data_IF_576643493007
#
_entry.id   IF_576643493007
#
_cell.length_a   1.000
_cell.length_b   1.000
_cell.length_c   1.000
_cell.angle_alpha   90.00
_cell.angle_beta   90.00
_cell.angle_gamma   90.00
#
_symmetry.space_group_name_H-M   'P 1'
#
loop_
_entity.id
_entity.type
_entity.pdbx_description
1 polymer ?
#
# COMPACT_ATOMS: atom_id res chain seq x y z
N UNK A 1 -10.02 -50.92 -56.76
CA UNK A 1 -9.95 -49.89 -56.53
C UNK A 1 -10.41 -49.75 -55.69
N UNK A 2 -10.90 -50.26 -54.59
CA UNK A 2 -11.61 -50.14 -53.39
C UNK A 2 -10.50 -49.73 -52.39
N UNK A 3 -9.27 -50.05 -52.51
CA UNK A 3 -8.12 -50.00 -51.30
C UNK A 3 -7.49 -49.01 -51.30
N UNK A 4 -7.52 -47.75 -52.53
CA UNK A 4 -6.70 -46.52 -52.20
C UNK A 4 -7.45 -45.72 -51.42
N UNK A 5 -8.44 -45.78 -51.32
CA UNK A 5 -9.74 -44.73 -50.69
C UNK A 5 -9.74 -44.91 -49.70
N UNK A 6 -9.83 -45.96 -49.01
CA UNK A 6 -9.38 -46.11 -47.43
C UNK A 6 -7.88 -45.69 -47.04
N UNK A 7 -6.64 -45.59 -47.74
CA UNK A 7 -5.64 -45.27 -47.48
C UNK A 7 -5.78 -43.78 -47.58
N UNK A 8 -6.61 -42.90 -48.49
CA UNK A 8 -6.14 -41.51 -48.07
C UNK A 8 -7.26 -40.75 -47.11
N UNK A 9 -8.33 -41.60 -46.44
CA UNK A 9 -8.98 -41.51 -45.57
C UNK A 9 -8.42 -41.72 -44.17
N UNK A 10 -7.29 -42.66 -44.07
CA UNK A 10 -6.72 -42.77 -42.80
C UNK A 10 -5.52 -42.30 -42.57
N UNK A 11 -5.05 -41.47 -43.84
CA UNK A 11 -3.78 -40.38 -43.84
C UNK A 11 -4.57 -39.31 -43.48
N UNK A 12 -5.67 -38.64 -43.94
CA UNK A 12 -5.93 -37.56 -43.47
C UNK A 12 -6.56 -37.47 -41.90
N UNK A 13 -6.91 -38.70 -41.30
CA UNK A 13 -7.27 -38.52 -39.79
C UNK A 13 -5.97 -38.42 -39.33
N UNK A 14 -5.69 -39.04 -39.57
CA UNK A 14 -3.92 -39.42 -38.49
C UNK A 14 -3.34 -37.45 -39.01
N UNK A 15 -3.45 -36.97 -40.14
CA UNK A 15 -2.87 -35.87 -40.07
C UNK A 15 -3.79 -34.64 -39.35
N UNK A 16 -5.08 -35.02 -39.19
CA UNK A 16 -6.09 -34.01 -38.11
C UNK A 16 -5.87 -34.02 -36.84
N UNK A 17 -5.79 -35.32 -36.36
CA UNK A 17 -5.61 -35.77 -35.11
C UNK A 17 -4.26 -35.43 -34.80
N UNK A 18 -2.84 -35.34 -34.99
CA UNK A 18 -1.45 -34.77 -34.99
C UNK A 18 -1.63 -33.16 -34.78
N UNK A 19 -2.64 -32.41 -35.92
CA UNK A 19 -2.80 -31.12 -35.76
C UNK A 19 -3.48 -30.18 -34.31
N UNK A 20 -4.48 -31.68 -33.95
CA UNK A 20 -5.46 -31.42 -32.65
C UNK A 20 -4.94 -31.48 -31.54
N UNK A 21 -3.54 -32.24 -31.35
CA UNK A 21 -2.81 -32.65 -30.37
C UNK A 21 -1.45 -31.73 -30.28
N UNK A 22 -0.90 -31.28 -31.87
CA UNK A 22 -0.19 -30.21 -31.64
C UNK A 22 -0.64 -28.54 -30.92
N UNK A 23 -1.97 -28.43 -31.30
CA UNK A 23 -2.35 -26.99 -30.28
C UNK A 23 -2.93 -27.22 -29.34
N UNK A 24 -3.46 -28.25 -28.98
CA UNK A 24 -3.64 -28.36 -27.61
C UNK A 24 -2.44 -28.57 -26.47
N UNK A 25 -1.25 -28.90 -26.78
CA UNK A 25 0.09 -29.12 -26.54
C UNK A 25 0.74 -28.06 -25.75
N UNK A 26 0.75 -27.13 -27.22
CA UNK A 26 1.26 -25.84 -27.15
C UNK A 26 0.29 -24.75 -26.57
N UNK A 27 -0.70 -24.55 -25.99
CA UNK A 27 -1.97 -24.40 -25.54
C UNK A 27 -1.72 -24.14 -23.63
N UNK A 28 -1.93 -25.92 -23.69
CA UNK A 28 -1.71 -25.95 -22.14
C UNK A 28 -0.34 -25.74 -21.71
N UNK A 29 0.90 -25.73 -22.71
CA UNK A 29 2.32 -24.84 -22.04
C UNK A 29 2.61 -23.99 -21.82
N UNK A 30 2.10 -22.90 -23.03
CA UNK A 30 1.54 -21.86 -22.31
C UNK A 30 0.98 -21.39 -21.76
N UNK A 31 -0.48 -21.59 -21.11
CA UNK A 31 -0.83 -21.36 -20.27
C UNK A 31 -0.86 -21.76 -18.96
N UNK A 32 0.21 -23.15 -18.75
CA UNK A 32 1.00 -23.09 -17.29
C UNK A 32 2.24 -22.04 -17.16
N UNK A 33 2.79 -21.56 -18.30
CA UNK A 33 3.90 -20.67 -17.98
C UNK A 33 3.14 -18.95 -17.38
N UNK A 34 1.99 -18.66 -18.15
CA UNK A 34 1.57 -17.74 -17.85
C UNK A 34 0.58 -17.05 -16.83
N UNK A 35 0.34 -18.96 -16.13
CA UNK A 35 -0.39 -19.43 -14.46
C UNK A 35 1.08 -19.14 -13.88
N UNK A 36 2.30 -19.49 -13.99
CA UNK A 36 3.42 -19.59 -12.77
C UNK A 36 3.92 -17.78 -12.97
N UNK A 37 4.02 -17.08 -14.01
CA UNK A 37 4.50 -15.69 -13.85
C UNK A 37 3.25 -15.21 -13.18
N UNK A 38 2.00 -15.53 -12.64
CA UNK A 38 1.04 -14.68 -12.06
C UNK A 38 1.33 -15.37 -10.31
N UNK A 39 2.09 -16.03 -10.31
CA UNK A 39 2.84 -16.27 -8.81
C UNK A 39 3.18 -14.44 -8.40
N UNK A 40 2.08 -13.55 -8.97
CA UNK A 40 2.35 -12.37 -7.66
C UNK A 40 2.36 -12.78 -6.14
N UNK A 41 3.90 -12.22 -5.80
CA UNK A 41 4.18 -13.41 -4.54
C UNK A 41 2.90 -13.15 -3.73
N UNK A 42 2.98 -14.21 -3.11
CA UNK A 42 1.96 -14.03 -2.29
C UNK A 42 2.75 -13.26 -0.98
N UNK A 43 2.30 -11.99 -1.37
CA UNK A 43 2.21 -11.02 0.26
C UNK A 43 1.83 -11.91 1.16
N UNK A 44 2.75 -12.25 2.30
CA UNK A 44 2.13 -12.61 3.53
C UNK A 44 0.96 -11.65 3.66
N UNK A 45 -0.15 -12.11 4.58
CA UNK A 45 -1.63 -11.78 4.59
C UNK A 45 -0.73 -10.69 5.50
N UNK A 46 -0.48 -9.33 4.86
CA UNK A 46 -0.64 -8.46 5.87
C UNK A 46 -1.72 -7.47 6.75
N UNK A 47 -1.99 -7.82 7.67
CA UNK A 47 -3.02 -7.19 8.27
C UNK A 47 -3.55 -5.91 7.73
N UNK A 48 -4.15 -5.58 7.13
CA UNK A 48 -4.59 -4.30 6.79
C UNK A 48 -5.08 -3.71 8.13
N UNK A 49 -4.16 -2.81 9.04
CA UNK A 49 -4.92 -2.33 10.02
C UNK A 49 -5.05 -0.76 9.60
N UNK A 50 -6.33 -0.47 9.19
CA UNK A 50 -6.47 0.49 8.52
C UNK A 50 -6.65 2.08 9.73
N UNK A 51 -5.70 2.93 9.16
CA UNK A 51 -5.93 3.96 9.96
C UNK A 51 -7.28 4.69 9.86
N UNK A 52 -8.36 5.31 10.89
CA UNK A 52 -9.57 6.21 10.52
C UNK A 52 -8.63 7.93 10.49
N UNK A 53 -9.05 8.49 9.61
CA UNK A 53 -9.05 9.71 9.57
C UNK A 53 -10.26 10.53 9.49
N UNK A 54 -10.48 11.29 10.31
CA UNK A 54 -11.69 12.54 10.89
C UNK A 54 -10.94 13.86 10.21
N UNK A 55 -12.03 14.68 9.16
CA UNK A 55 -11.65 15.86 9.25
C UNK A 55 -12.39 16.99 9.15
N UNK A 56 -12.63 18.32 10.09
CA UNK A 56 -13.41 19.25 10.08
C UNK A 56 -12.78 20.58 9.85
N UNK A 57 -13.53 21.72 9.82
CA UNK A 57 -12.85 23.00 9.37
C UNK A 57 -11.46 23.52 9.70
N UNK A 58 -11.40 23.04 11.20
CA UNK A 58 -10.57 23.42 11.74
C UNK A 58 -9.57 22.44 12.53
N UNK A 59 -9.80 21.07 12.27
CA UNK A 59 -9.09 20.10 12.56
C UNK A 59 -8.85 18.80 12.08
N UNK A 60 -7.80 18.12 11.93
CA UNK A 60 -8.08 16.89 11.47
C UNK A 60 -7.46 15.62 12.14
N UNK A 61 -7.71 14.62 12.46
CA UNK A 61 -7.60 13.83 13.67
C UNK A 61 -7.05 12.12 12.55
N UNK A 62 -6.37 11.77 12.92
CA UNK A 62 -6.35 10.10 12.15
C UNK A 62 -5.33 9.41 13.40
N UNK A 63 -5.46 8.08 13.44
CA UNK A 63 -4.80 7.15 13.82
C UNK A 63 -3.51 5.98 13.62
N UNK A 64 -2.36 6.24 13.70
CA UNK A 64 -1.64 5.27 13.41
C UNK A 64 -0.49 4.57 13.81
N UNK A 65 0.14 2.75 13.50
CA UNK A 65 0.84 1.90 14.58
C UNK A 65 2.06 2.61 14.89
N UNK A 66 2.69 3.11 15.99
CA UNK A 66 3.89 3.53 16.29
C UNK A 66 5.02 2.65 16.90
N UNK A 67 4.09 1.51 17.42
CA UNK A 67 4.51 0.38 17.69
C UNK A 67 4.08 -0.90 17.42
N UNK A 68 4.40 -2.51 17.77
CA UNK A 68 3.74 -3.58 17.70
C UNK A 68 2.94 -3.44 18.85
N UNK A 69 1.40 -3.04 18.00
CA UNK A 69 0.01 -3.33 18.49
C UNK A 69 -0.35 -1.95 19.35
N UNK A 70 0.58 -1.16 19.20
CA UNK A 70 0.74 0.33 20.34
C UNK A 70 0.04 1.47 18.99
N UNK A 71 -0.63 2.14 18.96
CA UNK A 71 -1.65 3.07 18.21
C UNK A 71 -1.32 4.08 18.74
N UNK A 72 -0.88 5.36 18.19
CA UNK A 72 -1.07 6.87 18.38
C UNK A 72 -2.12 7.83 17.57
N UNK A 73 -2.62 8.11 18.20
CA UNK A 73 -3.63 9.44 18.06
C UNK A 73 -2.95 10.83 17.34
N UNK A 74 -2.97 11.17 16.16
CA UNK A 74 -2.60 12.21 15.25
C UNK A 74 -3.73 12.93 15.21
N UNK A 75 -3.22 14.61 15.94
CA UNK A 75 -3.93 15.65 15.84
C UNK A 75 -3.11 16.85 15.20
N UNK A 76 -4.09 17.53 13.94
CA UNK A 76 -3.46 18.29 13.36
C UNK A 76 -4.63 19.50 13.54
N UNK A 77 -3.81 20.84 13.90
CA UNK A 77 -4.68 21.85 13.96
C UNK A 77 -4.29 22.77 12.84
N UNK A 78 -5.69 22.95 11.81
CA UNK A 78 -5.80 23.81 10.90
C UNK A 78 -5.53 25.41 10.72
N UNK A 79 -5.72 25.95 12.12
CA UNK A 79 -5.55 27.05 12.46
C UNK A 79 -3.98 27.62 12.24
N UNK A 80 -3.06 26.67 13.25
CA UNK A 80 -2.10 27.00 13.91
C UNK A 80 -0.61 26.12 13.04
N UNK A 81 -1.17 24.92 11.93
CA UNK A 81 -0.41 24.23 11.60
C UNK A 81 0.50 23.32 12.40
N UNK A 82 -0.48 23.27 13.67
CA UNK A 82 0.68 21.98 14.38
C UNK A 82 -0.28 20.59 14.50
N UNK A 83 0.97 19.81 14.36
CA UNK A 83 0.63 18.65 14.54
C UNK A 83 0.91 17.76 15.92
N UNK A 84 -0.23 17.12 16.74
CA UNK A 84 -0.08 16.73 17.77
C UNK A 84 0.22 15.31 17.42
N UNK A 85 1.17 13.84 18.46
CA UNK A 85 1.09 12.70 18.56
C UNK A 85 0.84 12.47 20.15
N UNK A 86 -0.36 11.73 20.38
CA UNK A 86 -0.32 11.14 21.38
C UNK A 86 -0.43 9.96 21.68
N UNK A 87 0.35 9.50 22.74
CA UNK A 87 0.96 8.13 22.84
C UNK A 87 -0.18 7.43 24.23
N UNK A 88 -0.81 6.58 24.03
CA UNK A 88 -1.83 5.60 24.91
C UNK A 88 -1.14 4.63 25.55
N UNK A 89 -1.03 5.27 27.07
CA UNK A 89 -0.33 3.82 27.84
C UNK A 89 -1.30 2.46 27.70
N UNK A 90 -0.75 1.68 27.49
CA UNK A 90 -1.44 0.11 26.64
C UNK A 90 -2.20 -0.75 28.03
N UNK A 91 -1.31 -0.40 29.18
CA UNK A 91 -1.72 -0.79 30.51
C UNK A 91 -2.33 0.08 31.07
N UNK A 92 -2.82 1.32 30.98
CA UNK A 92 -3.80 2.13 32.03
C UNK A 92 -4.43 3.00 31.21
N UNK A 93 -4.79 2.67 29.74
CA UNK A 93 -5.59 3.64 28.96
C UNK A 93 -5.63 5.18 28.90
N UNK A 94 -4.06 5.81 29.55
CA UNK A 94 -4.14 7.28 30.08
C UNK A 94 -3.16 7.68 28.96
N UNK A 95 -3.20 9.09 28.58
CA UNK A 95 -1.77 9.61 27.88
C UNK A 95 -0.25 9.35 28.16
N UNK A 96 -0.07 8.66 27.60
CA UNK A 96 1.56 8.55 28.63
C UNK A 96 2.87 9.35 27.60
N UNK A 97 1.90 9.88 26.49
CA UNK A 97 3.20 10.97 26.23
C UNK A 97 2.46 11.59 24.71
N UNK A 98 3.05 12.97 24.61
CA UNK A 98 2.57 13.98 23.56
C UNK A 98 3.81 14.77 22.99
N UNK A 99 4.02 14.00 21.48
CA UNK A 99 4.99 14.82 20.92
C UNK A 99 4.51 15.83 19.90
N UNK A 100 5.04 16.90 19.16
CA UNK A 100 4.88 18.10 18.71
C UNK A 100 5.54 18.32 17.28
N UNK A 101 4.91 18.33 15.97
CA UNK A 101 5.77 19.20 14.97
C UNK A 101 4.93 20.08 14.44
N UNK A 102 5.33 21.02 13.97
CA UNK A 102 4.74 21.93 13.21
C UNK A 102 4.99 21.56 11.16
N UNK A 103 3.68 21.50 11.00
CA UNK A 103 2.84 21.25 9.48
C UNK A 103 3.30 22.70 8.90
N UNK A 104 3.31 23.62 9.84
CA UNK A 104 3.47 24.63 9.04
C UNK A 104 4.65 24.96 8.52
N UNK A 105 5.72 25.04 9.01
CA UNK A 105 7.09 25.18 9.30
C UNK A 105 7.58 23.92 7.78
N UNK A 106 7.41 22.97 7.95
CA UNK A 106 7.60 22.06 7.19
C UNK A 106 7.55 22.42 5.63
N UNK A 107 5.83 22.34 5.48
CA UNK A 107 5.21 23.03 4.11
C UNK A 107 5.69 24.33 3.89
N UNK A 108 6.08 25.09 4.72
CA UNK A 108 6.17 26.76 4.34
C UNK A 108 7.70 26.91 3.25
N UNK A 109 8.53 25.86 3.83
CA UNK A 109 10.31 25.50 3.22
C UNK A 109 9.89 25.19 1.66
N UNK A 110 8.69 24.36 1.44
CA UNK A 110 8.87 23.98 0.04
C UNK A 110 8.22 25.28 -0.71
N UNK A 111 8.26 26.76 -0.18
CA UNK A 111 8.35 28.07 -1.19
C UNK A 111 6.66 28.47 -1.47
N UNK A 112 5.89 28.18 -1.08
CA UNK A 112 4.95 28.96 -1.60
C UNK A 112 3.91 29.99 -0.14
N UNK A 113 3.73 31.07 -0.26
CA UNK A 113 2.97 31.72 0.49
C UNK A 113 1.49 31.56 0.26
N UNK A 114 0.76 31.41 1.43
CA UNK A 114 -0.96 31.28 1.34
C UNK A 114 -0.95 30.38 2.55
N UNK A 115 -2.55 30.21 3.14
CA UNK A 115 -3.14 29.79 4.14
C UNK A 115 -3.50 28.60 3.68
N UNK A 116 -2.69 27.54 4.12
CA UNK A 116 -3.05 26.38 3.73
C UNK A 116 -4.09 25.60 4.14
N UNK A 117 -4.84 24.66 3.07
CA UNK A 117 -5.86 24.52 3.53
C UNK A 117 -5.26 22.28 3.82
N UNK A 118 -5.03 22.15 5.03
CA UNK A 118 -4.67 21.28 5.28
C UNK A 118 -5.56 19.75 5.02
N UNK A 119 -4.48 18.88 4.37
CA UNK A 119 -5.30 17.33 4.39
C UNK A 119 -4.54 16.48 5.25
N UNK A 120 -5.14 15.21 5.95
CA UNK A 120 -4.06 14.74 6.56
C UNK A 120 -4.65 13.15 6.63
N UNK A 121 -3.60 12.41 5.93
CA UNK A 121 -3.40 10.73 6.43
C UNK A 121 -2.20 10.08 7.12
N UNK A 122 -2.49 8.75 7.32
CA UNK A 122 -1.79 8.22 8.11
C UNK A 122 -1.45 6.68 7.22
N UNK A 123 -0.06 6.23 7.20
CA UNK A 123 0.44 5.22 6.56
C UNK A 123 1.22 4.21 6.89
N UNK A 124 1.21 2.85 7.19
CA UNK A 124 2.10 2.18 7.25
C UNK A 124 3.44 2.20 6.55
N UNK A 125 4.10 1.94 7.35
CA UNK A 125 5.92 2.37 6.76
C UNK A 125 6.40 1.09 7.65
N UNK A 126 7.57 0.13 7.10
CA UNK A 126 8.51 -0.68 7.79
C UNK A 126 9.72 0.00 7.08
N UNK A 127 10.54 1.12 7.70
CA UNK A 127 12.08 1.15 8.06
C UNK A 127 13.04 -0.19 7.59
N UNK A 128 13.15 -0.55 6.23
CA UNK A 128 14.26 -1.37 6.83
C UNK A 128 15.91 -1.01 6.95
N UNK A 129 16.27 0.09 8.11
CA UNK A 129 17.31 -0.26 8.31
C UNK A 129 17.46 -0.34 9.92
N UNK A 130 17.84 -1.76 10.15
CA UNK A 130 18.23 -2.12 11.62
C UNK A 130 19.14 -0.85 12.30
N UNK A 131 18.21 -0.11 13.42
CA UNK A 131 18.79 0.92 14.15
C UNK A 131 18.50 -0.49 15.77
N UNK A 132 19.50 -0.92 16.07
CA UNK A 132 19.08 -1.64 17.47
C UNK A 132 20.16 0.22 18.35
N UNK A 133 18.54 0.68 18.46
CA UNK A 133 18.69 1.86 19.97
C UNK A 133 17.59 2.68 19.75
N UNK A 134 17.62 3.51 20.88
CA UNK A 134 16.51 4.38 21.57
C UNK A 134 16.28 5.05 19.93
N UNK A 135 16.15 5.12 18.56
CA UNK A 135 15.70 6.08 17.78
C UNK A 135 15.25 4.98 16.83
N UNK A 136 14.34 4.05 16.84
CA UNK A 136 14.02 3.44 16.22
C UNK A 136 12.44 3.89 15.41
N UNK A 137 12.34 4.21 14.51
CA UNK A 137 11.21 5.17 13.75
C UNK A 137 10.26 4.64 13.81
N UNK A 138 8.73 5.01 13.93
CA UNK A 138 7.54 4.49 14.69
C UNK A 138 7.34 3.86 12.97
N UNK A 139 6.39 2.63 12.99
CA UNK A 139 6.00 1.85 11.99
C UNK A 139 4.40 2.65 11.16
N UNK A 140 4.50 4.08 11.04
CA UNK A 140 4.17 4.56 10.54
C UNK A 140 4.19 5.94 10.33
N UNK A 141 3.84 6.54 9.22
CA UNK A 141 4.07 8.00 8.78
C UNK A 141 2.71 8.58 8.49
N UNK A 142 3.08 9.83 9.35
CA UNK A 142 1.66 10.79 9.35
C UNK A 142 1.97 11.96 7.95
N UNK A 143 1.27 11.92 6.50
CA UNK A 143 1.14 12.30 5.51
C UNK A 143 0.59 14.05 6.05
N UNK A 144 0.79 14.78 5.48
CA UNK A 144 0.35 16.26 5.56
C UNK A 144 0.22 16.72 4.50
N UNK A 145 -1.06 17.17 3.45
CA UNK A 145 -0.96 17.63 2.57
C UNK A 145 -1.61 19.47 2.46
N UNK A 146 -1.19 20.14 1.56
CA UNK A 146 -1.53 21.35 1.33
C UNK A 146 -2.03 21.44 -0.36
N UNK A 147 -3.92 20.95 0.51
CA UNK A 147 -4.92 21.19 -1.07
C UNK A 147 -4.69 22.45 -2.03
N UNK A 148 -4.04 23.61 -1.79
CA UNK A 148 -3.66 24.58 -2.40
C UNK A 148 -2.25 24.65 -3.48
N UNK A 149 -1.22 24.04 -2.87
CA UNK A 149 -0.37 23.85 -3.46
C UNK A 149 -0.24 22.68 -4.04
N UNK A 150 -0.63 21.89 -3.69
CA UNK A 150 -0.51 20.25 -3.39
C UNK A 150 1.17 19.70 -3.15
N UNK A 151 1.62 20.50 -2.28
CA UNK A 151 3.10 20.38 -1.34
C UNK A 151 2.20 19.22 -0.41
N UNK A 152 3.78 18.09 -0.02
CA UNK A 152 3.05 16.70 0.95
C UNK A 152 4.41 16.85 1.73
N UNK A 153 4.39 16.47 3.25
CA UNK A 153 5.35 16.74 4.57
C UNK A 153 4.99 14.87 5.03
N UNK A 154 5.88 14.77 5.62
CA UNK A 154 5.70 13.31 6.31
C UNK A 154 6.92 13.24 7.23
#
# INVERSE_FOLDING_TARGET
MKSKKYSIVISVGIGFALLIGLTTGIGVYIGNRLAQDRQFAQLPPMELKAGTAARTKSLSMATGLIDNNVEALFVLDHLTGNLQCWLLNTKTGTVGGIYRASAATDLAVAGKSGTPEYIMTTGNFFFRGGSSGSNTPANSICYIGDANTGNVVG
#
